data_IF_433770030423
#
_entry.id   IF_433770030423
#
_cell.length_a   1.000
_cell.length_b   1.000
_cell.length_c   1.000
_cell.angle_alpha   90.00
_cell.angle_beta   90.00
_cell.angle_gamma   90.00
#
_symmetry.space_group_name_H-M   'P 1'
#
loop_
_entity.id
_entity.type
_entity.pdbx_description
1 polymer ?
#
# COMPACT_ATOMS: atom_id res chain seq x y z
N UNK A 1 -21.75 -3.49 0.35
CA UNK A 1 -21.07 -3.77 1.10
C UNK A 1 -18.93 -3.00 0.98
N UNK A 2 -18.81 -3.21 2.30
CA UNK A 2 -17.05 -2.79 2.08
C UNK A 2 -16.33 -3.80 2.42
N UNK A 3 -15.43 -4.32 1.44
CA UNK A 3 -14.37 -4.66 1.69
C UNK A 3 -12.93 -4.44 2.53
N UNK A 4 -12.64 -4.74 3.39
CA UNK A 4 -11.13 -3.19 3.93
C UNK A 4 -10.03 -4.54 3.93
N UNK A 5 -9.18 -4.32 2.90
CA UNK A 5 -7.67 -5.41 3.02
C UNK A 5 -6.22 -4.45 3.64
N UNK A 6 -6.38 -2.73 3.73
CA UNK A 6 -5.41 -2.02 3.89
C UNK A 6 -5.35 -2.23 5.51
N UNK A 7 -5.68 -2.99 5.91
CA UNK A 7 -4.66 -3.40 7.36
C UNK A 7 -5.53 -4.83 8.09
N UNK A 8 -6.14 -4.72 9.08
CA UNK A 8 -6.70 -6.16 9.56
C UNK A 8 -7.96 -6.78 9.12
N UNK A 9 -7.77 -7.74 8.19
CA UNK A 9 -9.12 -8.03 7.36
C UNK A 9 -10.58 -7.59 7.80
N UNK A 10 -11.42 -7.11 7.32
CA UNK A 10 -12.75 -6.56 7.74
C UNK A 10 -13.74 -7.22 6.51
N UNK A 11 -15.17 -6.68 6.81
CA UNK A 11 -16.43 -6.21 5.98
C UNK A 11 -17.19 -5.40 6.75
N UNK A 12 -17.71 -4.19 5.96
CA UNK A 12 -18.63 -3.06 6.19
C UNK A 12 -19.46 -3.53 5.80
N UNK A 13 -21.08 -3.93 6.87
CA UNK A 13 -22.22 -3.79 6.01
C UNK A 13 -22.97 -3.00 6.71
N UNK A 14 -24.09 -2.52 6.24
CA UNK A 14 -25.58 -2.03 7.02
C UNK A 14 -25.52 -1.98 8.68
N UNK A 15 -24.97 -3.45 9.43
CA UNK A 15 -25.17 -3.61 10.98
C UNK A 15 -24.30 -3.52 11.27
N UNK A 16 -22.96 -2.79 10.87
CA UNK A 16 -21.51 -2.80 11.38
C UNK A 16 -20.41 -3.37 10.86
N UNK A 17 -19.40 -3.22 11.64
CA UNK A 17 -18.37 -4.53 10.85
C UNK A 17 -18.53 -5.37 11.52
N UNK A 18 -17.89 -6.27 10.58
CA UNK A 18 -17.97 -7.56 10.74
C UNK A 18 -16.35 -8.33 10.76
N UNK A 19 -15.67 -9.34 12.02
CA UNK A 19 -14.33 -10.11 11.08
C UNK A 19 -14.52 -11.02 11.12
N UNK A 20 -13.97 -11.79 9.77
CA UNK A 20 -13.75 -13.25 9.57
C UNK A 20 -13.44 -13.89 10.74
N UNK A 21 -13.83 -14.90 11.65
CA UNK A 21 -13.06 -15.83 12.40
C UNK A 21 -12.54 -17.14 11.99
N UNK A 22 -11.29 -16.98 11.87
CA UNK A 22 -10.61 -18.23 11.86
C UNK A 22 -9.90 -18.14 10.30
N UNK A 23 -8.55 -18.20 10.70
CA UNK A 23 -7.54 -17.90 9.44
C UNK A 23 -7.66 -18.39 8.29
N UNK A 24 -8.10 -19.58 7.86
CA UNK A 24 -8.26 -20.50 7.16
C UNK A 24 -9.48 -19.39 6.07
N UNK A 25 -10.38 -19.24 6.66
CA UNK A 25 -11.29 -18.80 6.33
C UNK A 25 -11.22 -17.09 6.16
N UNK A 26 -10.47 -16.69 6.00
CA UNK A 26 -9.61 -14.93 6.60
C UNK A 26 -8.96 -15.27 4.95
N UNK A 27 -7.99 -16.80 4.72
CA UNK A 27 -7.22 -16.48 3.93
C UNK A 27 -8.00 -16.51 2.22
N UNK A 28 -9.50 -17.65 2.44
CA UNK A 28 -10.11 -17.82 1.23
C UNK A 28 -10.76 -16.52 1.13
N UNK A 29 -11.35 -15.56 2.02
CA UNK A 29 -11.97 -14.02 1.59
C UNK A 29 -11.09 -13.16 1.06
N UNK A 30 -9.85 -13.36 1.74
CA UNK A 30 -8.64 -12.08 1.16
C UNK A 30 -8.37 -12.92 -0.18
N UNK A 31 -8.07 -14.05 -0.52
CA UNK A 31 -7.73 -14.46 -2.00
C UNK A 31 -9.01 -14.06 -3.09
N UNK A 32 -10.25 -14.10 -2.74
CA UNK A 32 -11.86 -13.74 -3.33
C UNK A 32 -11.71 -12.22 -3.63
N UNK A 33 -11.48 -11.02 -2.39
CA UNK A 33 -11.27 -9.93 -2.48
C UNK A 33 -10.11 -9.16 -3.56
N UNK A 34 -8.83 -9.84 -3.17
CA UNK A 34 -7.94 -9.37 -4.04
C UNK A 34 -8.32 -10.18 -5.52
N UNK A 35 -8.84 -10.75 -6.29
CA UNK A 35 -8.76 -11.49 -7.08
C UNK A 35 -10.82 -11.06 -7.50
N UNK A 36 -11.57 -9.86 -6.88
CA UNK A 36 -12.50 -10.04 -7.23
C UNK A 36 -13.14 -9.82 -8.67
N UNK A 37 -14.10 -10.17 -9.14
CA UNK A 37 -14.44 -10.71 -10.48
C UNK A 37 -13.26 -11.29 -11.39
N UNK A 38 -12.78 -12.06 -10.74
CA UNK A 38 -12.00 -13.36 -11.54
C UNK A 38 -12.37 -14.56 -10.97
N UNK A 39 -12.30 -15.54 -11.36
CA UNK A 39 -12.23 -17.06 -10.98
C UNK A 39 -11.09 -17.43 -10.43
N UNK A 40 -11.23 -17.99 -8.66
CA UNK A 40 -9.87 -18.20 -8.21
C UNK A 40 -10.29 -19.83 -8.23
N UNK A 41 -8.95 -20.78 -8.61
CA UNK A 41 -9.66 -21.88 -8.75
C UNK A 41 -9.67 -23.06 -7.71
N UNK A 42 -9.59 -23.84 -7.29
CA UNK A 42 -9.51 -24.56 -6.46
C UNK A 42 -8.33 -24.64 -5.92
N UNK A 43 -7.37 -24.94 -6.67
CA UNK A 43 -6.00 -25.35 -6.59
C UNK A 43 -5.09 -24.61 -5.88
N UNK A 44 -5.53 -22.80 -6.59
CA UNK A 44 -5.03 -21.67 -5.85
C UNK A 44 -6.00 -21.57 -4.37
N UNK A 45 -7.07 -21.98 -4.26
CA UNK A 45 -7.78 -21.54 -2.65
C UNK A 45 -6.64 -22.78 -1.94
N UNK A 46 -6.34 -24.10 -2.36
CA UNK A 46 -5.67 -24.60 -1.50
C UNK A 46 -4.47 -24.09 -1.53
N UNK A 47 -3.45 -23.90 -2.50
CA UNK A 47 -2.18 -23.16 -1.99
C UNK A 47 -2.44 -21.69 -1.04
N UNK A 48 -3.22 -21.43 -1.38
CA UNK A 48 -3.41 -19.63 -0.20
C UNK A 48 -3.67 -20.17 0.78
N UNK A 49 -4.05 -21.76 1.17
CA UNK A 49 -4.62 -21.62 2.64
C UNK A 49 -3.67 -22.80 3.48
N UNK A 50 -2.77 -23.69 2.78
CA UNK A 50 -1.89 -24.45 3.25
C UNK A 50 -0.60 -24.58 2.17
N UNK A 51 -0.58 -23.94 1.30
CA UNK A 51 0.71 -24.34 1.00
C UNK A 51 1.06 -25.50 0.17
N UNK A 52 2.21 -25.69 0.01
CA UNK A 52 2.51 -27.27 -0.61
C UNK A 52 2.06 -28.31 0.83
N UNK A 53 1.48 -28.19 1.50
CA UNK A 53 1.01 -28.84 2.72
C UNK A 53 -0.30 -29.23 3.04
N UNK A 54 -1.22 -29.78 1.66
CA UNK A 54 -2.96 -29.24 2.08
C UNK A 54 -2.80 -30.79 2.97
N UNK A 55 -4.38 -31.01 3.89
CA UNK A 55 -4.58 -31.96 4.14
C UNK A 55 -5.23 -33.11 3.22
N UNK A 56 -5.12 -34.15 3.56
CA UNK A 56 -6.29 -35.14 2.69
C UNK A 56 -7.29 -34.73 2.28
N UNK A 57 -8.42 -33.89 2.57
CA UNK A 57 -9.65 -33.38 2.76
C UNK A 57 -9.47 -31.54 2.38
N UNK A 58 -8.66 -31.37 1.64
CA UNK A 58 -8.57 -29.45 1.57
C UNK A 58 -9.47 -29.14 1.05
N UNK A 59 -10.06 -29.92 -0.15
CA UNK A 59 -11.17 -29.42 -0.81
C UNK A 59 -12.61 -29.74 -0.50
N UNK A 60 -12.72 -30.40 0.78
CA UNK A 60 -14.26 -30.64 0.97
C UNK A 60 -14.12 -29.46 2.59
N UNK A 61 -12.56 -28.84 2.75
CA UNK A 61 -12.43 -27.93 4.18
C UNK A 61 -12.93 -26.48 3.05
N UNK A 62 -12.29 -26.43 2.00
CA UNK A 62 -12.49 -25.10 0.76
C UNK A 62 -13.99 -25.02 0.99
N UNK A 63 -14.43 -26.04 0.56
CA UNK A 63 -16.23 -25.83 0.57
C UNK A 63 -17.29 -25.61 1.72
N UNK A 64 -16.78 -26.25 2.90
CA UNK A 64 -16.80 -25.80 4.19
C UNK A 64 -16.43 -24.15 4.71
N UNK A 65 -15.54 -23.38 4.09
CA UNK A 65 -15.18 -21.87 4.44
C UNK A 65 -16.10 -21.30 3.29
N UNK A 66 -16.15 -21.40 2.08
CA UNK A 66 -17.36 -21.10 1.29
C UNK A 66 -18.16 -20.99 1.49
N UNK A 67 -18.79 -21.94 2.20
CA UNK A 67 -20.47 -22.23 2.81
C UNK A 67 -20.40 -21.28 3.81
N UNK A 68 -19.73 -20.75 4.75
CA UNK A 68 -19.55 -19.76 5.98
C UNK A 68 -19.28 -18.60 5.27
N UNK A 69 -18.58 -18.21 4.54
CA UNK A 69 -18.38 -16.84 3.77
C UNK A 69 -19.60 -16.64 3.31
N UNK A 70 -20.40 -17.82 2.70
CA UNK A 70 -21.87 -17.38 2.27
C UNK A 70 -22.92 -16.59 3.17
N UNK A 71 -22.97 -17.48 3.70
CA UNK A 71 -23.58 -16.78 5.58
C UNK A 71 -23.14 -15.77 5.88
N UNK A 72 -21.98 -15.54 6.23
CA UNK A 72 -21.13 -14.55 6.82
C UNK A 72 -21.45 -12.89 5.69
N UNK A 73 -21.41 -13.20 4.20
CA UNK A 73 -22.02 -12.44 3.39
C UNK A 73 -23.05 -12.18 2.74
N UNK A 74 -24.13 -12.98 3.34
CA UNK A 74 -25.69 -12.80 2.59
C UNK A 74 -26.03 -11.77 2.98
N UNK A 75 -26.91 -11.29 1.98
CA UNK A 75 -27.59 -9.35 2.32
C UNK A 75 -28.59 -9.63 3.06
N UNK A 76 -29.51 -9.07 3.92
CA UNK A 76 -30.35 -9.09 4.46
C UNK A 76 -32.35 -9.00 3.66
N UNK A 77 -31.74 -8.77 2.40
CA UNK A 77 -32.48 -8.42 1.11
C UNK A 77 -32.69 -9.04 0.23
N UNK A 78 -31.30 -9.75 0.04
CA UNK A 78 -31.31 -11.39 -1.55
C UNK A 78 -30.52 -12.27 -0.47
N UNK A 79 -31.27 -13.41 -0.80
CA UNK A 79 -30.64 -14.87 -0.53
C UNK A 79 -29.59 -14.97 -1.43
N UNK A 80 -29.08 -13.88 -2.20
CA UNK A 80 -27.68 -14.25 -3.04
C UNK A 80 -26.89 -13.77 -2.25
N UNK A 81 -25.54 -14.88 -1.90
CA UNK A 81 -24.27 -14.43 -1.72
C UNK A 81 -23.33 -14.06 -2.77
N UNK A 82 -22.56 -12.36 -2.76
CA UNK A 82 -21.80 -12.28 -3.66
C UNK A 82 -20.58 -13.80 -4.29
N UNK A 83 -20.67 -14.86 -3.26
CA UNK A 83 -19.46 -16.10 -3.81
C UNK A 83 -20.56 -16.66 -4.92
N UNK A 84 -19.99 -16.66 -6.26
CA UNK A 84 -20.44 -17.17 -7.31
C UNK A 84 -19.89 -18.65 -6.99
N UNK A 85 -20.05 -19.71 -7.30
CA UNK A 85 -19.82 -20.60 -7.88
C UNK A 85 -19.42 -21.36 -9.30
N UNK A 86 -18.42 -20.99 -9.75
CA UNK A 86 -18.02 -21.07 -11.61
C UNK A 86 -16.67 -21.98 -11.75
N UNK A 87 -16.85 -22.98 -12.68
CA UNK A 87 -15.87 -24.17 -12.59
C UNK A 87 -14.37 -23.15 -13.44
N UNK A 88 -13.26 -23.41 -12.81
CA UNK A 88 -12.90 -24.96 -12.01
C UNK A 88 -12.32 -23.87 -10.40
N UNK A 89 -13.79 -23.27 -9.91
CA UNK A 89 -13.49 -22.65 -8.33
C UNK A 89 -14.29 -21.62 -8.42
N UNK A 90 -14.31 -20.97 -7.74
CA UNK A 90 -15.01 -19.39 -7.23
C UNK A 90 -14.85 -18.22 -7.57
N UNK A 91 -15.62 -16.95 -7.50
CA UNK A 91 -15.57 -16.02 -7.84
C UNK A 91 -16.14 -15.11 -6.64
N UNK A 92 -15.91 -14.09 -6.16
CA UNK A 92 -16.65 -13.21 -5.56
C UNK A 92 -16.88 -11.78 -6.70
N UNK A 93 -18.12 -11.48 -6.74
CA UNK A 93 -18.88 -10.97 -7.60
C UNK A 93 -18.74 -9.43 -6.98
N UNK A 94 -18.11 -8.47 -7.59
CA UNK A 94 -17.78 -7.36 -6.76
C UNK A 94 -18.91 -6.33 -6.76
N UNK A 95 -19.83 -6.17 -7.90
CA UNK A 95 -21.10 -5.23 -8.10
C UNK A 95 -20.65 -3.97 -7.46
N UNK A 96 -21.72 -3.31 -6.94
CA UNK A 96 -22.04 -1.91 -6.18
C UNK A 96 -21.15 -2.15 -4.99
N UNK A 97 -20.13 -2.88 -4.37
CA UNK A 97 -19.79 -3.04 -3.15
C UNK A 97 -17.86 -2.93 -3.78
N UNK A 98 -17.58 -1.56 -2.31
CA UNK A 98 -16.51 -1.20 -2.43
C UNK A 98 -15.56 -2.15 -1.69
N UNK A 99 -14.06 -2.06 -2.12
CA UNK A 99 -12.99 -2.45 -1.98
C UNK A 99 -11.99 -1.23 -1.65
N UNK A 100 -11.43 -1.28 -0.27
CA UNK A 100 -10.31 -0.20 0.33
C UNK A 100 -9.18 -0.23 -1.11
N UNK A 101 -8.10 -1.29 -1.57
CA UNK A 101 -7.46 -0.73 -1.94
C UNK A 101 -7.55 -0.41 -3.49
N UNK A 102 -8.77 -1.13 -4.09
CA UNK A 102 -9.05 -0.50 -5.55
C UNK A 102 -9.54 1.09 -5.43
N UNK A 103 -9.61 1.61 -4.37
CA UNK A 103 -10.40 3.07 -3.56
C UNK A 103 -8.73 3.57 -3.84
N UNK A 104 -7.69 3.09 -2.85
CA UNK A 104 -6.89 3.36 -2.77
C UNK A 104 -5.89 4.10 -3.89
N UNK A 105 -5.90 3.20 -5.12
CA UNK A 105 -5.24 2.40 -6.05
C UNK A 105 -5.86 3.68 -7.34
N UNK A 106 -7.01 3.54 -7.30
CA UNK A 106 -7.72 4.95 -7.94
C UNK A 106 -6.96 6.69 -7.30
N UNK A 107 -7.16 6.98 -6.34
CA UNK A 107 -6.31 7.87 -5.50
C UNK A 107 -5.10 8.30 -5.73
N UNK A 108 -4.11 7.02 -5.89
CA UNK A 108 -2.77 7.00 -6.13
C UNK A 108 -2.48 7.71 -7.64
N UNK A 109 -3.61 7.10 -8.77
CA UNK A 109 -3.66 7.26 -10.14
C UNK A 109 -4.00 8.72 -10.55
N UNK A 110 -5.18 9.22 -9.86
CA UNK A 110 -5.58 10.19 -10.02
C UNK A 110 -4.16 11.83 -9.68
N UNK A 111 -3.79 11.13 -8.26
CA UNK A 111 -2.85 11.96 -7.80
C UNK A 111 -1.80 11.94 -9.25
N UNK A 112 -1.35 11.29 -9.90
CA UNK A 112 -0.09 11.00 -10.79
C UNK A 112 -0.55 12.37 -12.30
N UNK A 113 -1.99 12.09 -12.18
CA UNK A 113 -2.62 13.17 -13.87
C UNK A 113 -2.23 14.73 -12.89
N UNK A 114 -2.74 14.78 -11.76
CA UNK A 114 -2.87 15.77 -10.98
C UNK A 114 -1.25 16.63 -10.61
N UNK A 115 -0.52 15.50 -10.50
CA UNK A 115 1.38 15.55 -10.71
C UNK A 115 1.43 16.49 -11.70
N UNK A 116 1.18 15.55 -13.03
CA UNK A 116 1.95 16.08 -14.32
C UNK A 116 1.69 17.74 -15.28
N UNK A 117 -0.21 17.70 -14.25
CA UNK A 117 -0.33 18.85 -14.35
C UNK A 117 -0.07 20.33 -13.75
N UNK A 118 0.85 19.95 -12.53
CA UNK A 118 0.89 20.91 -11.75
C UNK A 118 -0.16 21.68 -10.96
N UNK A 119 -0.80 20.44 -10.55
CA UNK A 119 -2.31 20.88 -9.50
C UNK A 119 -1.85 20.13 -8.23
N UNK A 120 -0.35 20.97 -7.91
CA UNK A 120 0.00 20.44 -6.32
C UNK A 120 -1.16 20.02 -5.31
N UNK A 121 -1.87 20.83 -5.18
CA UNK A 121 -2.92 21.01 -4.10
C UNK A 121 -3.63 19.63 -4.17
N UNK A 122 -4.43 19.58 -5.27
CA UNK A 122 -5.39 18.16 -5.70
C UNK A 122 -4.57 17.09 -5.10
N UNK A 123 -3.35 16.63 -6.14
CA UNK A 123 -2.76 15.98 -5.61
C UNK A 123 -2.38 15.67 -4.29
N UNK A 124 -1.85 16.34 -3.49
CA UNK A 124 -1.72 16.49 -1.79
C UNK A 124 -3.13 16.04 -1.24
N UNK A 125 -3.83 16.74 -1.42
CA UNK A 125 -5.41 15.83 -1.04
C UNK A 125 -5.75 14.33 -1.54
N UNK A 126 -6.12 14.18 -2.89
CA UNK A 126 -5.88 12.59 -3.35
C UNK A 126 -5.03 12.13 -2.42
N UNK A 127 -3.83 11.97 -2.02
CA UNK A 127 -2.62 10.92 -1.44
C UNK A 127 -3.42 11.23 -0.25
N UNK A 128 -3.07 12.12 0.28
CA UNK A 128 -3.74 11.85 2.07
C UNK A 128 -5.19 11.20 2.20
N UNK A 129 -5.89 11.42 1.44
CA UNK A 129 -7.13 10.51 0.84
C UNK A 129 -6.88 8.87 1.15
N UNK A 130 -5.99 8.54 0.33
CA UNK A 130 -5.61 7.39 -0.24
C UNK A 130 -4.76 6.49 1.31
N UNK A 131 -4.05 7.38 1.78
CA UNK A 131 -3.43 7.02 3.14
C UNK A 131 -3.85 6.83 4.07
N UNK A 132 -5.22 7.69 4.44
CA UNK A 132 -6.28 7.42 5.29
C UNK A 132 -7.09 6.25 5.21
N UNK A 133 -7.19 5.69 4.18
CA UNK A 133 -7.51 4.12 3.95
C UNK A 133 -6.97 3.08 4.76
N UNK A 134 -5.57 3.48 5.05
CA UNK A 134 -4.61 2.47 5.78
C UNK A 134 -5.08 2.61 7.44
N UNK A 135 -5.28 1.44 8.03
CA UNK A 135 -5.29 0.54 9.28
C UNK A 135 -4.39 0.60 9.86
N UNK A 136 -3.21 -0.14 8.93
CA UNK A 136 -1.84 -1.30 9.93
C UNK A 136 -1.04 -1.47 8.24
N UNK A 137 -0.51 -2.17 8.62
CA UNK A 137 0.11 -3.63 7.54
C UNK A 137 -1.05 -4.02 6.55
N UNK A 138 -1.01 -4.03 5.38
CA UNK A 138 -2.04 -4.93 4.93
C UNK A 138 -2.06 -6.03 4.95
N UNK A 139 -3.18 -6.40 5.05
CA UNK A 139 -3.63 -8.26 5.18
C UNK A 139 -3.57 -8.32 6.71
N UNK A 140 -2.95 -7.68 7.26
CA UNK A 140 -2.00 -8.07 8.66
C UNK A 140 -1.25 -9.59 8.53
N UNK A 141 -2.44 -10.34 9.29
CA UNK A 141 -1.68 -11.36 9.38
C UNK A 141 -2.29 -12.69 8.84
N UNK A 142 -3.06 -12.00 7.44
CA UNK A 142 -3.70 -12.77 6.33
C UNK A 142 -3.08 -13.31 5.51
N UNK A 143 -1.91 -12.83 5.33
CA UNK A 143 -0.88 -13.06 4.09
C UNK A 143 -0.48 -14.11 4.48
N UNK A 144 -0.44 -15.36 3.96
CA UNK A 144 -0.08 -16.38 4.34
C UNK A 144 0.24 -17.57 2.54
N UNK A 145 -0.45 -17.29 1.91
CA UNK A 145 -0.63 -17.33 0.60
C UNK A 145 -0.21 -16.99 -0.31
N UNK A 146 0.40 -17.27 -1.82
CA UNK A 146 0.99 -16.29 -2.82
C UNK A 146 -0.02 -15.27 -3.13
N UNK A 147 -1.66 -15.36 -3.23
CA UNK A 147 -2.13 -14.20 -4.10
C UNK A 147 -1.98 -13.36 -2.69
N UNK A 148 -2.01 -13.57 -1.78
CA UNK A 148 -1.97 -12.38 -0.62
C UNK A 148 -0.83 -12.09 -0.04
N UNK A 149 0.44 -12.73 -0.31
CA UNK A 149 2.02 -12.32 -0.29
C UNK A 149 2.33 -11.02 -1.47
N UNK A 150 1.86 -11.87 -2.50
CA UNK A 150 1.83 -10.81 -3.80
C UNK A 150 1.29 -9.43 -3.46
N UNK A 151 -0.35 -9.81 -3.51
CA UNK A 151 -0.85 -8.76 -2.81
C UNK A 151 -0.07 -7.71 -2.10
N UNK A 152 -0.06 -8.23 -0.84
CA UNK A 152 1.15 -7.16 -0.13
C UNK A 152 1.82 -6.91 -0.46
N UNK A 153 3.31 -6.98 -0.76
CA UNK A 153 4.16 -6.57 -1.57
C UNK A 153 3.87 -5.47 -2.61
N UNK A 154 2.75 -5.81 -3.65
CA UNK A 154 2.74 -4.75 -4.35
C UNK A 154 1.82 -3.60 -3.80
N UNK A 155 1.04 -3.74 -2.82
CA UNK A 155 0.32 -3.14 -1.45
C UNK A 155 1.39 -1.76 -1.05
N UNK A 156 2.19 -2.71 -0.63
CA UNK A 156 3.58 -1.74 0.50
C UNK A 156 4.48 -0.80 -0.62
N UNK A 157 4.31 -1.37 -1.82
CA UNK A 157 5.09 -0.69 -3.02
C UNK A 157 4.44 0.77 -3.38
N UNK A 158 3.42 0.48 -3.49
CA UNK A 158 2.18 1.42 -4.01
C UNK A 158 1.94 2.11 -2.58
N UNK A 159 1.63 2.18 -1.38
CA UNK A 159 1.79 3.12 -0.36
C UNK A 159 3.36 3.80 -0.25
N UNK A 160 4.23 3.52 -0.41
CA UNK A 160 5.84 3.58 -0.71
C UNK A 160 5.53 4.67 -1.61
N UNK A 161 5.18 4.47 -2.87
CA UNK A 161 4.96 5.36 -3.92
C UNK A 161 4.43 6.65 -3.45
N UNK A 162 2.99 6.69 -2.72
CA UNK A 162 2.14 6.98 -2.50
C UNK A 162 2.67 8.28 -1.60
N UNK A 163 3.44 7.98 -0.34
CA UNK A 163 4.17 8.73 0.48
C UNK A 163 5.32 10.00 -0.71
N UNK A 164 6.04 9.32 -1.18
CA UNK A 164 6.82 9.58 -2.06
C UNK A 164 6.26 10.95 -3.03
N UNK A 165 5.44 10.69 -3.09
CA UNK A 165 4.22 11.57 -4.60
C UNK A 165 3.81 12.64 -3.56
N UNK A 166 3.32 12.25 -2.50
CA UNK A 166 3.01 13.09 -1.62
C UNK A 166 3.87 14.30 -1.22
N UNK A 167 4.93 13.46 -0.60
CA UNK A 167 6.13 14.65 -0.08
C UNK A 167 6.53 15.15 -1.55
N UNK A 168 6.68 15.00 -2.71
CA UNK A 168 6.71 15.64 -3.70
C UNK A 168 5.60 16.76 -3.92
N UNK A 169 4.87 16.53 -3.96
CA UNK A 169 3.40 17.61 -3.98
C UNK A 169 3.38 18.64 -2.67
N UNK A 170 4.04 17.92 -1.59
CA UNK A 170 4.31 19.39 -0.76
C UNK A 170 5.36 20.14 -0.60
N UNK A 171 6.59 19.44 -1.15
CA UNK A 171 7.49 20.15 -1.47
C UNK A 171 7.58 21.29 -2.48
N UNK A 172 6.62 21.07 -3.61
CA UNK A 172 6.07 22.19 -4.34
C UNK A 172 5.44 23.18 -3.76
N UNK A 173 3.84 22.70 -3.05
CA UNK A 173 3.79 23.60 -1.98
C UNK A 173 4.33 25.07 -1.26
N UNK A 174 5.63 24.56 -0.73
CA UNK A 174 6.37 25.42 0.44
C UNK A 174 6.13 24.89 1.49
N UNK A 175 5.47 23.83 1.84
CA UNK A 175 5.38 23.13 2.92
C UNK A 175 6.42 22.16 3.57
N UNK A 176 7.75 23.09 3.88
CA UNK A 176 8.63 22.35 3.67
C UNK A 176 9.01 21.81 5.51
N UNK A 177 8.87 22.71 6.00
CA UNK A 177 9.34 22.55 7.60
C UNK A 177 8.28 21.06 8.44
N UNK A 178 7.14 20.98 7.47
CA UNK A 178 6.05 19.77 8.34
C UNK A 178 6.52 18.63 7.65
N UNK A 179 7.43 18.81 6.65
CA UNK A 179 7.74 17.45 6.01
C UNK A 179 8.83 16.68 6.60
N UNK A 180 9.85 17.87 7.67
CA UNK A 180 10.97 17.57 8.16
C UNK A 180 10.95 15.91 8.94
N UNK A 181 9.64 15.96 10.19
CA UNK A 181 9.45 15.15 10.97
C UNK A 181 8.91 13.59 10.17
N UNK A 182 8.16 14.16 9.32
CA UNK A 182 7.53 12.69 8.12
C UNK A 182 8.69 11.54 7.51
N UNK A 183 9.42 12.59 6.99
CA UNK A 183 10.59 12.09 6.17
C UNK A 183 10.93 11.14 6.94
N UNK A 184 11.87 12.24 8.02
CA UNK A 184 12.66 11.16 9.22
C UNK A 184 12.10 10.19 9.59
N UNK A 185 10.56 9.91 9.62
CA UNK A 185 10.28 8.49 9.84
C UNK A 185 9.86 7.69 8.61
N UNK A 186 9.80 7.84 8.04
CA UNK A 186 9.61 7.10 6.52
C UNK A 186 11.15 6.49 6.39
N UNK A 187 12.20 7.51 6.29
CA UNK A 187 13.49 6.66 6.46
C UNK A 187 13.80 5.85 7.37
N UNK A 188 13.50 6.22 8.69
CA UNK A 188 13.55 5.46 9.73
C UNK A 188 13.48 4.06 9.13
N UNK A 189 12.15 3.97 8.85
CA UNK A 189 11.33 2.56 8.38
C UNK A 189 12.19 1.61 7.24
N UNK A 190 12.60 2.80 6.36
CA UNK A 190 12.95 2.36 4.99
C UNK A 190 14.04 2.86 4.45
N UNK A 191 15.41 2.55 5.24
CA UNK A 191 16.48 3.04 5.32
C UNK A 191 17.56 2.94 3.61
N UNK A 192 16.64 2.02 2.89
CA UNK A 192 17.19 2.06 1.69
C UNK A 192 16.94 2.80 0.40
N UNK A 193 15.95 3.53 1.12
CA UNK A 193 14.36 4.26 -0.27
C UNK A 193 15.22 5.87 -0.30
N UNK A 194 16.41 6.37 -1.25
CA UNK A 194 17.08 7.42 -1.56
C UNK A 194 16.26 8.72 -1.89
N UNK A 195 14.84 8.11 -2.22
CA UNK A 195 14.21 9.50 -2.37
C UNK A 195 13.61 10.19 -1.47
N UNK A 196 13.41 9.32 -0.31
CA UNK A 196 12.84 10.02 0.65
C UNK A 196 14.04 11.01 1.65
N UNK A 197 15.81 10.46 1.45
CA UNK A 197 16.90 11.62 1.56
C UNK A 197 16.94 12.64 0.72
N UNK A 198 16.45 12.36 -0.19
CA UNK A 198 16.52 13.77 -2.00
C UNK A 198 15.50 14.52 -0.96
N UNK A 199 14.46 14.33 -0.84
CA UNK A 199 13.48 15.17 -0.39
C UNK A 199 13.51 15.69 0.91
N UNK A 200 14.13 14.73 1.76
CA UNK A 200 14.41 15.43 3.22
C UNK A 200 15.61 16.30 3.03
N UNK A 201 16.95 16.23 2.14
CA UNK A 201 17.56 17.61 1.90
C UNK A 201 16.97 18.40 1.23
N UNK A 202 16.08 18.16 0.39
CA UNK A 202 15.74 19.66 -0.45
C UNK A 202 14.64 20.35 0.88
N UNK A 203 13.93 19.64 1.77
CA UNK A 203 13.14 20.22 2.80
C UNK A 203 14.00 21.03 3.76
N UNK A 204 15.36 20.54 4.45
CA UNK A 204 15.77 20.84 5.43
C UNK A 204 17.01 22.39 4.37
N UNK A 205 17.01 22.14 3.40
CA UNK A 205 18.24 23.13 2.43
C UNK A 205 17.27 24.31 2.41
N UNK A 206 15.46 23.95 1.92
CA UNK A 206 14.45 25.32 1.82
C UNK A 206 14.14 25.88 2.86
N UNK A 207 14.46 25.29 4.12
CA UNK A 207 14.23 25.81 5.50
C UNK A 207 15.23 26.23 5.80
N UNK A 208 16.38 26.84 5.33
CA UNK A 208 17.73 27.55 5.62
C UNK A 208 18.65 26.47 6.55
N UNK A 209 18.38 25.32 6.59
CA UNK A 209 19.13 24.21 7.47
C UNK A 209 19.73 23.17 6.43
N UNK A 210 21.06 24.07 6.07
CA UNK A 210 21.82 23.74 4.81
C UNK A 210 22.66 22.31 5.23
N UNK A 211 23.32 22.45 6.95
CA UNK A 211 24.35 21.70 7.31
C UNK A 211 23.41 20.49 7.76
N UNK A 212 22.32 20.75 7.82
CA UNK A 212 21.65 19.29 7.78
C UNK A 212 21.21 18.83 6.91
N UNK A 213 21.06 19.10 6.06
CA UNK A 213 20.86 18.44 4.38
C UNK A 213 22.23 17.54 4.59
N UNK A 214 23.44 18.43 4.59
CA UNK A 214 24.31 17.90 4.25
C UNK A 214 24.74 16.39 5.11
N UNK A 215 24.36 16.49 6.20
CA UNK A 215 24.00 15.69 7.29
C UNK A 215 23.75 14.54 6.80
N UNK A 216 22.27 14.57 6.48
CA UNK A 216 21.57 13.81 5.94
C UNK A 216 22.06 13.02 4.71
N UNK A 217 22.83 13.52 3.64
CA UNK A 217 23.77 12.73 2.85
C UNK A 217 24.71 11.81 3.30
N UNK A 218 25.40 12.21 4.36
CA UNK A 218 26.56 11.30 4.95
C UNK A 218 25.96 9.70 5.80
N UNK A 219 24.50 10.11 6.06
CA UNK A 219 23.84 8.99 6.86
C UNK A 219 23.15 8.15 5.80
N UNK A 220 22.78 8.66 4.71
CA UNK A 220 22.55 7.92 3.42
C UNK A 220 23.56 7.11 2.81
N UNK A 221 24.96 8.08 2.60
CA UNK A 221 26.07 7.03 2.02
C UNK A 221 26.68 5.97 2.90
N UNK A 222 26.74 6.45 4.18
CA UNK A 222 26.75 5.42 5.27
C UNK A 222 26.07 4.05 4.91
N UNK A 223 25.04 4.43 5.18
CA UNK A 223 23.81 3.27 5.49
C UNK A 223 23.73 2.07 4.21
N UNK A 224 24.18 2.74 2.57
CA UNK A 224 23.96 2.37 1.58
C UNK A 224 25.32 1.57 1.06
N UNK A 225 26.54 2.31 1.94
CA UNK A 225 27.82 1.46 2.05
C UNK A 225 27.65 -0.03 2.62
N UNK A 226 27.55 0.75 4.37
CA UNK A 226 27.18 -0.79 5.11
C UNK A 226 26.46 -1.90 4.56
N UNK A 227 24.96 -1.85 4.27
CA UNK A 227 24.20 -2.76 3.60
C UNK A 227 24.11 -3.13 2.40
N UNK A 228 24.51 -2.72 1.25
CA UNK A 228 24.70 -2.93 0.07
C UNK A 228 26.26 -3.16 -0.86
N UNK A 229 27.37 -1.94 -0.16
CA UNK A 229 28.61 -2.12 -0.49
C UNK A 229 28.23 -0.91 -1.78
N UNK A 230 27.60 -0.20 -1.80
CA UNK A 230 27.45 0.92 -2.92
C UNK A 230 26.90 2.03 -2.72
N UNK A 231 27.55 3.60 -3.53
CA UNK A 231 27.38 5.02 -3.20
C UNK A 231 26.43 5.28 -3.70
N UNK A 232 25.57 5.91 -3.10
CA UNK A 232 24.21 6.82 -3.43
C UNK A 232 24.17 7.46 -5.08
N UNK A 233 23.28 7.27 -5.31
CA UNK A 233 22.38 7.15 -6.80
C UNK A 233 22.88 8.67 -7.36
N UNK A 234 22.75 8.75 -8.67
CA UNK A 234 23.55 9.86 -9.16
C UNK A 234 22.78 10.82 -8.53
N UNK A 235 21.31 10.76 -8.79
CA UNK A 235 20.20 12.26 -8.68
C UNK A 235 20.74 12.96 -6.86
N UNK A 236 20.86 12.03 -5.90
CA UNK A 236 21.87 12.06 -4.25
C UNK A 236 22.32 12.75 -4.53
N UNK A 237 23.44 12.25 -5.06
CA UNK A 237 24.92 12.92 -5.39
C UNK A 237 25.08 14.32 -5.81
N UNK A 238 23.63 14.57 -7.29
CA UNK A 238 24.18 15.82 -7.48
C UNK A 238 23.23 16.96 -6.80
N UNK A 239 22.28 16.71 -5.75
CA UNK A 239 21.58 16.94 -5.05
C UNK A 239 22.50 17.78 -3.94
N UNK A 240 23.28 16.95 -3.06
CA UNK A 240 24.29 17.08 -2.93
C UNK A 240 25.33 18.12 -3.20
N UNK A 241 25.80 18.02 -4.03
CA UNK A 241 26.89 19.09 -4.75
C UNK A 241 26.10 20.27 -5.15
N UNK A 242 24.68 20.29 -5.31
CA UNK A 242 24.19 21.58 -5.63
C UNK A 242 23.90 22.33 -4.27
N UNK A 243 23.78 21.51 -3.36
CA UNK A 243 23.52 22.40 -2.04
C UNK A 243 24.59 22.78 -1.64
N UNK A 244 25.97 21.95 -1.61
CA UNK A 244 27.04 22.72 -1.05
C UNK A 244 27.81 23.79 -2.34
N UNK A 245 27.46 23.49 -3.47
CA UNK A 245 27.72 25.38 -4.40
C UNK A 245 26.91 25.98 -3.86
N UNK A 246 25.64 25.85 -2.71
CA UNK A 246 25.08 27.18 -2.92
C UNK A 246 23.94 27.18 -3.72
N UNK A 247 23.40 26.19 -4.98
CA UNK A 247 22.76 26.52 -5.81
C UNK A 247 21.32 27.25 -6.18
N UNK A 248 21.38 28.31 -6.47
CA UNK A 248 20.04 29.18 -6.91
C UNK A 248 18.68 28.33 -7.02
N UNK A 249 19.02 27.04 -8.14
CA UNK A 249 18.36 26.46 -8.54
C UNK A 249 17.50 25.51 -7.96
N UNK A 250 18.32 25.16 -6.61
CA UNK A 250 17.08 24.68 -5.39
C UNK A 250 16.19 25.67 -4.80
N UNK A 251 16.72 27.01 -4.40
CA UNK A 251 15.44 27.96 -3.98
C UNK A 251 14.17 28.25 -4.96
N UNK A 252 13.32 28.31 -3.80
CA UNK A 252 11.89 28.15 -4.29
C UNK A 252 11.62 29.36 -5.79
N UNK A 253 10.86 28.51 -6.61
CA UNK A 253 10.27 29.53 -7.56
C UNK A 253 8.89 30.55 -6.99
#
# INVERSE_FOLDING_TARGET
MRYEILGPVRVIKEGGVEFVRGRNIEAVLTALVIRADQVVTFDELVMEVWGDRPPRRATAAVHVYISQLRKLLARAEKTDSPIITQTPGYLLQQGSDEIDFKIFLRHLNESRLHMSAGHYEEASRSLEMALQLWRGPALADAASGPIATGCASFLLESRLECWETLSGAQLELGKHRELIGQLSSLIEANPLREIFYQQLMLALYRSDRQADALRVYQKARRILQDELGVDPCPRLRDLHHAILSGSSALALR
#
